data_IF_356575731484
#
_entry.id   IF_356575731484
#
_cell.length_a   1.000
_cell.length_b   1.000
_cell.length_c   1.000
_cell.angle_alpha   90.00
_cell.angle_beta   90.00
_cell.angle_gamma   90.00
#
_symmetry.space_group_name_H-M   'P 1'
#
loop_
_entity.id
_entity.type
_entity.pdbx_description
1 polymer ?
#
# COMPACT_ATOMS: atom_id res chain seq x y z
N UNK A 1 -13.65 -8.78 -3.54
CA UNK A 1 -13.47 -10.45 -4.15
C UNK A 1 -12.59 -11.03 -2.70
N UNK A 2 -13.44 -12.18 -2.47
CA UNK A 2 -13.25 -12.81 -1.56
C UNK A 2 -12.59 -13.82 -1.40
N UNK A 3 -12.84 -14.72 -3.24
CA UNK A 3 -12.10 -15.65 -3.85
C UNK A 3 -10.99 -15.34 -3.95
N UNK A 4 -10.15 -16.64 -3.56
CA UNK A 4 -8.39 -16.78 -3.59
C UNK A 4 -7.74 -17.98 -4.06
N UNK A 5 -6.48 -18.52 -5.38
CA UNK A 5 -6.57 -19.77 -5.10
C UNK A 5 -4.94 -19.83 -4.67
N UNK A 6 -5.29 -20.95 -4.31
CA UNK A 6 -3.74 -21.34 -3.55
C UNK A 6 -2.39 -21.57 -4.01
N UNK A 7 -2.95 -21.42 -5.00
CA UNK A 7 -1.61 -21.77 -5.98
C UNK A 7 -0.29 -20.40 -6.07
N UNK A 8 0.63 -20.77 -5.73
CA UNK A 8 2.11 -20.54 -5.15
C UNK A 8 3.03 -20.18 -6.06
N UNK A 9 2.86 -20.82 -7.41
CA UNK A 9 4.17 -21.22 -8.19
C UNK A 9 4.25 -19.74 -8.52
N UNK A 10 3.16 -18.60 -8.74
CA UNK A 10 3.50 -17.46 -9.24
C UNK A 10 4.60 -16.55 -8.16
N UNK A 11 4.43 -16.80 -6.45
CA UNK A 11 5.45 -16.15 -6.05
C UNK A 11 5.59 -14.63 -6.30
N UNK A 12 4.53 -13.56 -6.45
CA UNK A 12 4.50 -12.32 -6.87
C UNK A 12 4.10 -12.10 -8.62
N UNK A 13 4.84 -13.04 -8.57
CA UNK A 13 4.37 -12.85 -10.19
C UNK A 13 3.44 -12.90 -11.21
N UNK A 14 3.08 -11.63 -12.09
CA UNK A 14 1.88 -11.65 -12.32
C UNK A 14 1.16 -13.01 -13.07
N UNK A 15 -0.02 -13.37 -12.75
CA UNK A 15 -1.05 -14.69 -12.95
C UNK A 15 -2.05 -14.16 -14.10
N UNK A 16 -2.59 -15.16 -15.00
CA UNK A 16 -3.43 -14.57 -15.74
C UNK A 16 -4.75 -14.01 -15.50
N UNK A 17 -5.04 -14.21 -13.99
CA UNK A 17 -6.22 -13.63 -12.94
C UNK A 17 -5.78 -12.74 -12.61
N UNK A 18 -4.36 -12.39 -11.88
CA UNK A 18 -4.15 -10.94 -11.74
C UNK A 18 -3.83 -9.70 -12.85
N UNK A 19 -3.48 -10.29 -13.61
CA UNK A 19 -2.93 -9.54 -15.23
C UNK A 19 -5.03 -9.35 -15.67
N UNK A 20 -5.68 -10.45 -15.44
CA UNK A 20 -7.24 -9.68 -15.53
C UNK A 20 -7.93 -8.75 -15.17
N UNK A 21 -7.25 -9.09 -13.93
CA UNK A 21 -7.68 -7.80 -12.30
C UNK A 21 -7.20 -6.55 -13.15
N UNK A 22 -5.77 -6.49 -13.08
CA UNK A 22 -5.21 -5.13 -13.22
C UNK A 22 -6.09 -4.29 -14.57
N UNK A 23 -5.92 -5.99 -15.60
CA UNK A 23 -6.67 -5.17 -16.86
C UNK A 23 -7.95 -4.57 -16.29
N UNK A 24 -8.91 -5.29 -16.19
CA UNK A 24 -10.33 -4.37 -15.62
C UNK A 24 -10.40 -3.46 -14.42
N UNK A 25 -9.25 -2.95 -14.04
CA UNK A 25 -8.87 -2.17 -12.94
C UNK A 25 -8.93 -0.94 -13.83
N UNK A 26 -8.09 -0.60 -14.67
CA UNK A 26 -7.90 0.41 -15.41
C UNK A 26 -8.85 0.29 -17.06
N UNK A 27 -10.01 -0.44 -17.10
CA UNK A 27 -10.64 -0.45 -17.86
C UNK A 27 -9.71 -0.47 -19.47
N UNK A 28 -8.59 -1.75 -19.60
CA UNK A 28 -8.02 -1.21 -20.89
C UNK A 28 -8.94 -1.57 -22.32
N UNK A 29 -9.75 -2.74 -21.92
CA UNK A 29 -10.40 -3.04 -23.23
C UNK A 29 -11.32 -1.42 -23.54
N UNK A 30 -11.74 -1.33 -22.73
CA UNK A 30 -12.28 0.23 -22.97
C UNK A 30 -11.75 1.16 -22.77
N UNK A 31 -10.58 1.29 -23.12
CA UNK A 31 -9.42 2.84 -23.49
C UNK A 31 -9.24 3.42 -22.37
N UNK A 32 -9.63 2.88 -20.94
CA UNK A 32 -9.24 3.77 -19.81
C UNK A 32 -10.83 5.00 -19.56
N UNK A 33 -12.35 4.47 -19.76
CA UNK A 33 -13.03 4.96 -19.76
C UNK A 33 -13.72 4.85 -18.53
N UNK A 34 -13.76 3.77 -18.02
CA UNK A 34 -14.17 3.53 -16.65
C UNK A 34 -13.55 2.61 -15.61
N UNK A 35 -13.01 3.66 -15.38
CA UNK A 35 -11.92 2.61 -14.66
C UNK A 35 -12.34 2.23 -13.08
N UNK A 36 -11.83 1.66 -12.54
CA UNK A 36 -12.55 1.03 -10.96
C UNK A 36 -11.43 0.49 -10.17
N UNK A 37 -12.01 0.22 -8.98
CA UNK A 37 -11.10 0.11 -7.87
C UNK A 37 -11.63 -1.45 -7.60
N UNK A 38 -10.94 -2.40 -7.60
CA UNK A 38 -10.81 -3.58 -7.04
C UNK A 38 -10.09 -3.94 -5.58
N UNK A 39 -10.75 -4.57 -4.88
CA UNK A 39 -10.44 -5.15 -3.11
C UNK A 39 -10.47 -6.23 -3.65
N UNK A 40 -9.59 -7.02 -3.06
CA UNK A 40 -9.17 -8.12 -2.88
C UNK A 40 -8.46 -8.88 -1.89
N UNK A 41 -9.07 -10.02 -1.09
CA UNK A 41 -8.22 -10.83 -0.12
C UNK A 41 -6.97 -11.34 -0.44
N UNK A 42 -6.14 -11.26 0.63
CA UNK A 42 -4.83 -11.67 0.70
C UNK A 42 -4.49 -13.12 0.46
N UNK A 43 -5.75 -13.94 0.80
CA UNK A 43 -5.90 -15.13 1.41
C UNK A 43 -5.25 -15.78 2.64
N UNK A 44 -5.71 -17.14 3.07
CA UNK A 44 -5.86 -17.27 4.33
C UNK A 44 -5.04 -18.48 4.67
N UNK A 45 -4.33 -18.23 5.41
CA UNK A 45 -3.80 -19.91 6.39
C UNK A 45 -4.69 -20.83 7.04
N UNK A 46 -5.09 -21.99 6.80
CA UNK A 46 -6.11 -22.23 6.81
C UNK A 46 -6.06 -23.95 7.57
N UNK A 47 -4.23 -23.86 8.34
CA UNK A 47 -3.84 -24.86 8.90
C UNK A 47 -3.80 -24.54 10.35
N UNK A 48 -4.59 -25.41 11.12
CA UNK A 48 -4.65 -25.18 12.87
C UNK A 48 -3.26 -25.15 13.24
N UNK A 49 -1.99 -26.40 13.04
CA UNK A 49 -0.55 -26.65 12.92
C UNK A 49 0.30 -24.89 12.75
N UNK A 50 -0.59 -24.49 11.98
CA UNK A 50 0.50 -23.38 11.26
C UNK A 50 0.03 -22.24 12.19
N UNK A 51 -1.31 -22.00 12.91
CA UNK A 51 -1.72 -20.76 13.95
C UNK A 51 -0.78 -21.12 14.71
N UNK A 52 -0.58 -22.58 15.82
CA UNK A 52 -0.24 -22.71 16.85
C UNK A 52 1.50 -21.82 15.80
N UNK A 53 1.84 -22.17 14.88
CA UNK A 53 3.36 -21.65 14.97
C UNK A 53 3.46 -20.24 14.85
N UNK A 54 2.63 -19.23 14.90
CA UNK A 54 2.55 -17.86 14.82
C UNK A 54 3.44 -17.22 16.02
N UNK A 55 4.00 -16.18 15.12
CA UNK A 55 3.77 -15.24 14.22
C UNK A 55 4.72 -15.93 13.01
N UNK A 56 5.31 -17.00 12.67
CA UNK A 56 5.93 -17.70 12.09
C UNK A 56 5.30 -18.16 11.00
N UNK A 57 4.55 -19.11 10.67
CA UNK A 57 3.16 -18.91 9.78
C UNK A 57 3.46 -18.00 8.85
N UNK A 58 2.97 -16.50 9.18
CA UNK A 58 2.67 -15.52 8.71
C UNK A 58 4.04 -15.24 7.64
N UNK A 59 5.09 -15.39 7.94
CA UNK A 59 5.91 -15.21 7.10
C UNK A 59 6.24 -16.29 6.19
N UNK A 60 5.67 -17.56 5.96
CA UNK A 60 6.05 -18.29 4.92
C UNK A 60 5.15 -18.56 4.53
N UNK A 61 3.54 -18.21 4.61
CA UNK A 61 2.38 -18.49 3.82
C UNK A 61 1.93 -17.19 3.37
N UNK A 62 2.75 -17.58 1.80
CA UNK A 62 2.50 -16.59 0.35
C UNK A 62 1.06 -16.13 0.32
N UNK A 63 0.89 -14.70 -0.34
CA UNK A 63 -0.40 -14.17 -0.56
C UNK A 63 -1.00 -15.16 -1.73
N UNK A 64 -2.20 -15.21 -1.85
CA UNK A 64 -2.85 -16.27 -3.02
C UNK A 64 -2.82 -15.42 -4.17
N UNK A 65 -3.22 -15.95 -5.04
CA UNK A 65 -3.48 -15.67 -6.52
C UNK A 65 -5.50 -15.03 -6.13
N UNK A 66 -5.80 -14.17 -6.97
CA UNK A 66 -5.10 -12.72 -7.39
C UNK A 66 -4.72 -11.89 -6.79
N UNK A 67 -3.55 -11.65 -5.37
CA UNK A 67 -3.65 -10.55 -4.59
C UNK A 67 -2.17 -10.05 -4.79
N UNK A 68 -1.81 -10.18 -6.25
CA UNK A 68 -0.31 -9.92 -6.60
C UNK A 68 -0.69 -9.06 -7.47
N UNK A 69 -2.09 -8.96 -7.98
CA UNK A 69 -2.15 -7.41 -8.93
C UNK A 69 -1.63 -6.33 -8.64
N UNK A 70 -1.21 -5.53 -9.73
CA UNK A 70 -0.56 -4.09 -9.21
C UNK A 70 -2.29 -3.37 -8.77
N UNK A 71 -2.82 -3.34 -9.36
CA UNK A 71 -3.80 -2.23 -9.17
C UNK A 71 -4.94 -2.31 -8.52
N UNK A 72 -5.27 -3.70 -8.25
CA UNK A 72 -5.93 -4.30 -7.42
C UNK A 72 -5.65 -3.39 -5.62
N UNK A 73 -6.69 -3.21 -4.41
CA UNK A 73 -6.22 -3.26 -3.23
C UNK A 73 -6.62 -4.69 -2.48
N UNK A 74 -5.07 -5.30 -2.11
CA UNK A 74 -5.03 -6.30 -1.91
C UNK A 74 -5.22 -6.18 -0.14
N UNK A 75 -6.07 -6.51 0.50
CA UNK A 75 -6.52 -7.00 2.16
C UNK A 75 -6.05 -8.22 2.56
N UNK A 76 -4.83 -7.63 3.94
CA UNK A 76 -4.13 -8.53 4.40
C UNK A 76 -5.75 -8.13 6.06
N UNK A 77 -4.68 -9.20 6.89
CA UNK A 77 -6.00 -9.73 8.28
C UNK A 77 -5.44 -8.72 9.75
N UNK A 78 -5.76 -8.30 10.49
CA UNK A 78 -5.57 -7.98 11.72
C UNK A 78 -6.31 -8.57 12.80
N UNK A 79 -5.94 -8.12 13.76
CA UNK A 79 -6.86 -9.02 15.36
C UNK A 79 -6.76 -7.54 16.21
N UNK A 80 -8.22 -6.99 16.83
CA UNK A 80 -8.17 -6.85 18.19
C UNK A 80 -9.34 -7.26 18.56
N UNK A 81 -9.73 -8.80 18.02
CA UNK A 81 -10.35 -9.46 19.16
C UNK A 81 -9.50 -10.70 19.72
N UNK A 82 -9.36 -10.10 20.98
CA UNK A 82 -8.49 -11.12 21.80
C UNK A 82 -9.28 -11.82 23.12
N UNK A 83 -10.47 -11.34 23.33
CA UNK A 83 -11.10 -12.07 24.65
C UNK A 83 -11.90 -12.97 24.11
N UNK A 84 -11.50 -14.36 25.01
CA UNK A 84 -12.03 -15.45 24.76
C UNK A 84 -13.83 -15.54 26.25
N UNK A 85 -14.58 -15.39 25.22
CA UNK A 85 -16.08 -15.51 26.38
C UNK A 85 -16.99 -16.79 26.40
N UNK A 86 -16.54 -18.04 25.68
CA UNK A 86 -16.83 -19.14 25.64
C UNK A 86 -16.61 -20.11 27.07
N UNK A 87 -17.57 -20.39 27.89
CA UNK A 87 -17.37 -20.53 29.13
C UNK A 87 -16.27 -21.78 28.99
N UNK A 88 -16.48 -23.02 28.45
CA UNK A 88 -15.48 -23.87 28.58
C UNK A 88 -13.90 -23.76 27.98
N UNK A 89 -13.49 -22.72 27.58
CA UNK A 89 -12.40 -22.29 27.23
C UNK A 89 -11.21 -21.57 27.84
N UNK A 90 -11.60 -21.59 29.34
CA UNK A 90 -10.60 -21.23 30.41
C UNK A 90 -8.94 -21.89 30.33
N UNK A 91 -8.36 -22.83 29.35
CA UNK A 91 -7.40 -23.18 28.98
C UNK A 91 -7.05 -22.43 27.83
N UNK A 92 -7.74 -21.61 27.19
CA UNK A 92 -7.36 -21.18 25.67
C UNK A 92 -6.95 -19.89 26.17
N UNK A 93 -5.98 -19.35 25.25
CA UNK A 93 -5.39 -17.96 24.93
C UNK A 93 -5.46 -17.11 23.77
N UNK A 94 -5.48 -15.91 23.34
CA UNK A 94 -5.40 -15.87 22.01
C UNK A 94 -4.37 -16.20 21.26
N UNK A 95 -4.10 -16.26 20.13
CA UNK A 95 -2.94 -16.51 19.02
C UNK A 95 -2.01 -15.15 19.04
N UNK A 96 -2.89 -14.39 18.28
CA UNK A 96 -1.85 -12.64 17.92
C UNK A 96 -2.85 -11.86 19.07
N UNK A 97 -1.95 -11.06 19.51
CA UNK A 97 -2.24 -9.91 20.20
C UNK A 97 -2.66 -8.83 19.84
N UNK A 98 -3.54 -8.06 20.60
CA UNK A 98 -4.31 -6.40 19.97
C UNK A 98 -4.12 -6.13 19.69
N UNK A 99 -4.44 -6.22 18.28
CA UNK A 99 -3.71 -4.45 17.18
C UNK A 99 -2.46 -5.36 16.18
N UNK A 100 -2.24 -7.29 16.92
CA UNK A 100 -1.46 -7.70 15.75
C UNK A 100 -1.96 -8.36 14.68
N UNK A 101 -1.08 -8.57 13.61
CA UNK A 101 -1.55 -9.01 12.63
C UNK A 101 -2.09 -10.65 12.80
N UNK A 102 -3.04 -10.88 11.80
CA UNK A 102 -4.30 -11.91 12.37
C UNK A 102 -3.33 -13.60 11.80
N UNK A 103 -3.51 -14.40 12.58
CA UNK A 103 -3.14 -15.79 12.63
C UNK A 103 -3.50 -16.04 10.95
N UNK A 104 -4.67 -16.19 10.83
CA UNK A 104 -4.92 -15.95 8.97
C UNK A 104 -4.22 -15.54 8.22
N UNK A 105 -3.47 -14.04 8.01
CA UNK A 105 -3.03 -13.61 7.02
C UNK A 105 -2.18 -14.10 6.13
N UNK A 106 -1.88 -14.23 5.37
CA UNK A 106 -1.30 -14.57 4.18
C UNK A 106 0.17 -13.07 3.98
N UNK A 107 1.27 -13.31 3.30
CA UNK A 107 2.07 -12.27 3.34
C UNK A 107 2.92 -11.89 2.00
N UNK A 108 3.38 -11.43 1.54
CA UNK A 108 4.57 -11.29 0.41
C UNK A 108 5.88 -10.95 1.00
N UNK A 109 6.22 -11.59 2.13
CA UNK A 109 7.82 -11.79 2.69
C UNK A 109 8.40 -12.54 1.70
N UNK A 110 8.25 -13.66 1.38
CA UNK A 110 8.82 -14.81 0.70
C UNK A 110 8.76 -14.73 -0.69
N UNK A 111 8.01 -13.08 -1.50
CA UNK A 111 8.05 -13.35 -2.46
C UNK A 111 9.09 -12.08 -3.13
N UNK A 112 10.17 -12.41 -4.12
CA UNK A 112 11.33 -11.12 -4.88
C UNK A 112 10.99 -10.38 -5.11
N UNK A 113 12.27 -9.64 -4.51
CA UNK A 113 11.85 -7.84 -4.24
C UNK A 113 11.74 -7.30 -5.48
N UNK A 114 11.59 -7.39 -6.63
CA UNK A 114 11.24 -7.23 -7.24
C UNK A 114 9.57 -6.56 -8.00
N UNK A 115 9.06 -7.81 -7.11
CA UNK A 115 7.73 -7.57 -7.21
C UNK A 115 6.59 -6.47 -5.93
N UNK A 116 5.26 -6.38 -6.52
CA UNK A 116 4.89 -5.59 -5.65
C UNK A 116 4.59 -5.45 -4.15
N UNK A 117 4.95 -4.87 -3.44
CA UNK A 117 4.40 -4.81 -1.64
C UNK A 117 2.89 -5.30 -1.50
N UNK A 118 2.93 -6.17 -0.73
CA UNK A 118 1.58 -6.86 -0.53
C UNK A 118 1.29 -7.05 1.14
N UNK A 119 0.39 -7.47 1.59
CA UNK A 119 -1.15 -6.69 1.33
C UNK A 119 -0.65 -5.00 1.14
N UNK A 120 -1.77 -4.61 0.70
CA UNK A 120 -1.56 -3.11 0.66
C UNK A 120 -1.95 -2.29 1.89
N UNK A 121 -2.65 -3.22 2.84
CA UNK A 121 -3.56 -2.50 3.84
C UNK A 121 -3.69 -3.55 4.65
N UNK A 122 -3.99 -3.54 6.24
CA UNK A 122 -4.98 -4.86 6.86
C UNK A 122 -6.15 -4.17 7.55
N UNK A 123 -6.96 -4.90 7.42
CA UNK A 123 -8.23 -4.64 8.07
C UNK A 123 -8.40 -5.63 9.68
N UNK A 124 -9.80 -5.78 10.15
CA UNK A 124 -9.87 -6.52 11.35
C UNK A 124 -10.41 -7.78 10.88
N UNK A 125 -9.91 -8.96 10.77
CA UNK A 125 -10.32 -10.29 10.40
C UNK A 125 -10.40 -11.35 11.43
N UNK A 126 -10.41 -11.00 12.44
CA UNK A 126 -10.60 -12.00 13.99
C UNK A 126 -8.98 -12.52 13.96
N UNK A 127 -9.55 -13.48 15.11
CA UNK A 127 -8.01 -14.43 16.05
C UNK A 127 -8.21 -16.39 15.99
N UNK A 128 -7.60 -16.55 16.40
CA UNK A 128 -7.81 -18.23 16.71
C UNK A 128 -7.30 -18.14 18.29
N UNK A 129 -7.61 -19.15 18.89
CA UNK A 129 -7.34 -19.47 20.24
C UNK A 129 -6.34 -20.69 20.09
N UNK A 130 -5.97 -20.65 21.29
CA UNK A 130 -4.22 -22.21 21.57
C UNK A 130 -4.42 -22.22 22.82
N UNK A 131 -4.32 -23.21 23.27
CA UNK A 131 -3.78 -23.97 24.10
C UNK A 131 -2.63 -24.78 24.00
N UNK A 132 -1.82 -25.71 25.11
CA UNK A 132 -0.88 -26.31 24.90
C UNK A 132 -0.86 -27.19 23.89
N UNK A 133 -2.00 -28.51 22.93
CA UNK A 133 -2.22 -29.09 22.28
C UNK A 133 -2.21 -28.56 20.46
N UNK A 134 -3.12 -27.65 20.63
CA UNK A 134 -3.69 -27.07 19.30
C UNK A 134 -4.34 -25.84 19.30
N UNK A 135 -4.81 -25.07 17.97
CA UNK A 135 -5.11 -23.48 17.44
C UNK A 135 -6.45 -23.91 17.30
N UNK A 136 -7.30 -23.32 17.36
CA UNK A 136 -8.81 -23.43 17.18
C UNK A 136 -9.55 -22.24 16.84
N UNK A 137 -10.57 -22.04 15.89
CA UNK A 137 -11.40 -21.01 15.76
C UNK A 137 -12.45 -21.19 17.01
N UNK A 138 -12.64 -19.48 17.74
CA UNK A 138 -13.62 -19.34 17.96
C UNK A 138 -14.59 -18.19 18.04
N UNK A 139 -15.92 -18.35 18.11
CA UNK A 139 -16.84 -17.41 17.93
C UNK A 139 -16.02 -16.04 18.13
N UNK A 140 -16.06 -15.85 19.40
CA UNK A 140 -15.89 -15.07 20.63
C UNK A 140 -14.58 -14.03 19.33
N UNK A 141 -13.39 -14.89 18.83
CA UNK A 141 -12.60 -14.41 18.01
C UNK A 141 -12.95 -14.07 16.38
N UNK A 142 -13.92 -14.18 16.70
CA UNK A 142 -14.53 -13.71 14.99
C UNK A 142 -15.71 -12.71 14.93
N UNK A 143 -15.61 -11.76 13.50
CA UNK A 143 -16.56 -11.12 13.74
C UNK A 143 -17.98 -11.57 13.22
N UNK A 144 -19.04 -10.97 13.17
CA UNK A 144 -20.68 -11.12 13.30
C UNK A 144 -20.98 -10.70 11.94
N UNK A 145 -21.47 -12.06 11.05
CA UNK A 145 -22.27 -11.28 9.89
C UNK A 145 -23.93 -11.87 9.49
N UNK A 146 -24.36 -11.73 8.47
CA UNK A 146 -25.78 -12.58 8.32
C UNK A 146 -25.15 -13.51 7.51
N UNK A 147 -26.08 -14.66 8.33
CA UNK A 147 -26.01 -15.91 7.41
C UNK A 147 -26.44 -16.22 5.92
N UNK A 148 -26.01 -16.59 5.53
CA UNK A 148 -26.58 -16.77 3.73
C UNK A 148 -27.98 -17.49 3.85
N UNK A 149 -28.61 -18.08 4.59
CA UNK A 149 -30.25 -19.01 4.85
C UNK A 149 -30.66 -17.85 6.26
N UNK A 150 -31.29 -17.00 5.46
CA UNK A 150 -31.93 -16.43 7.09
C UNK A 150 -33.16 -17.14 8.11
N UNK A 151 -33.89 -18.12 7.35
CA UNK A 151 -34.59 -18.65 7.46
C UNK A 151 -34.20 -19.76 8.61
N UNK A 152 -33.32 -20.38 8.82
CA UNK A 152 -32.37 -21.16 9.71
C UNK A 152 -31.64 -20.51 10.55
N UNK A 153 -30.93 -19.87 10.39
CA UNK A 153 -29.63 -18.57 11.36
C UNK A 153 -29.99 -17.47 10.80
N UNK A 154 -30.12 -16.08 11.29
CA UNK A 154 -30.47 -15.09 11.84
C UNK A 154 -29.03 -14.33 10.84
N UNK A 155 -27.75 -14.69 12.33
CA UNK A 155 -26.80 -14.38 12.34
C UNK A 155 -25.48 -15.37 12.38
N UNK A 156 -24.00 -15.38 11.88
CA UNK A 156 -22.85 -16.01 11.73
C UNK A 156 -21.67 -15.68 12.33
N UNK A 157 -20.75 -16.21 12.33
CA UNK A 157 -19.34 -15.72 12.42
C UNK A 157 -18.79 -15.90 11.02
N UNK A 158 -17.83 -14.64 10.82
CA UNK A 158 -17.05 -14.71 9.66
C UNK A 158 -15.70 -14.04 10.63
N UNK A 159 -14.28 -14.55 10.09
CA UNK A 159 -13.17 -14.15 10.24
C UNK A 159 -11.97 -14.43 8.77
N UNK A 160 -11.11 -13.96 8.94
CA UNK A 160 -9.84 -14.30 8.15
C UNK A 160 -9.97 -13.27 7.24
N UNK A 161 -8.72 -12.86 5.95
CA UNK A 161 -8.83 -12.05 4.84
C UNK A 161 -10.32 -11.24 3.86
N UNK A 162 -10.92 -12.44 4.12
CA UNK A 162 -12.67 -12.58 3.69
C UNK A 162 -13.17 -11.37 3.95
N UNK A 163 -13.41 -11.38 5.58
CA UNK A 163 -13.70 -10.77 6.72
C UNK A 163 -13.28 -8.98 6.72
N UNK A 164 -12.19 -9.09 6.63
CA UNK A 164 -10.96 -7.59 5.88
C UNK A 164 -11.18 -6.85 5.17
N UNK A 165 -11.27 -8.17 3.90
CA UNK A 165 -11.93 -7.26 2.62
C UNK A 165 -13.38 -6.86 2.62
N UNK A 166 -14.46 -7.32 3.27
CA UNK A 166 -15.43 -6.24 3.85
C UNK A 166 -15.73 -5.44 4.14
N UNK A 167 -14.70 -5.47 5.41
CA UNK A 167 -14.35 -4.44 6.11
C UNK A 167 -14.07 -3.01 5.32
N UNK A 168 -13.02 -3.59 4.17
CA UNK A 168 -12.10 -2.29 3.46
C UNK A 168 -13.09 -2.11 2.22
N UNK A 169 -14.03 -2.95 1.94
CA UNK A 169 -14.95 -2.68 0.64
C UNK A 169 -16.25 -1.82 1.65
N UNK A 170 -16.10 -2.02 2.54
CA UNK A 170 -17.36 -0.72 3.07
C UNK A 170 -16.77 0.56 3.38
N UNK A 171 -15.72 0.76 4.18
CA UNK A 171 -14.69 1.84 4.17
C UNK A 171 -14.55 2.55 2.61
N UNK A 172 -14.05 1.89 1.34
CA UNK A 172 -13.89 2.64 0.11
C UNK A 172 -15.58 3.31 -0.11
N UNK A 173 -16.61 2.18 0.06
CA UNK A 173 -17.81 2.63 -0.37
C UNK A 173 -18.47 3.41 0.25
N UNK A 174 -18.33 4.06 1.60
CA UNK A 174 -18.08 5.36 1.87
C UNK A 174 -17.47 6.50 1.96
N UNK A 175 -16.04 6.28 1.09
CA UNK A 175 -15.42 7.43 0.99
C UNK A 175 -16.15 7.99 -0.56
N UNK A 176 -16.01 6.32 -1.14
CA UNK A 176 -16.83 7.35 -2.68
C UNK A 176 -18.45 7.99 -2.26
N UNK A 177 -18.67 7.79 -1.44
CA UNK A 177 -20.48 8.32 -0.89
C UNK A 177 -19.81 9.47 -0.52
N UNK A 178 -18.45 9.89 0.46
CA UNK A 178 -18.38 11.34 0.90
C UNK A 178 -17.83 12.30 -0.53
N UNK A 179 -17.21 11.55 -1.49
CA UNK A 179 -16.47 11.83 -2.60
C UNK A 179 -16.58 11.47 -3.67
N UNK A 180 -17.68 11.80 -4.32
CA UNK A 180 -18.41 10.66 -5.97
C UNK A 180 -17.33 11.42 -6.94
N UNK A 181 -16.72 12.51 -6.85
CA UNK A 181 -16.33 13.01 -8.15
C UNK A 181 -14.50 12.02 -7.61
N UNK A 182 -13.93 11.67 -7.10
CA UNK A 182 -12.70 11.12 -6.56
C UNK A 182 -12.40 10.04 -7.86
N UNK A 183 -11.40 9.81 -8.68
CA UNK A 183 -11.44 8.70 -9.50
C UNK A 183 -10.89 7.60 -8.37
N UNK A 184 -10.93 6.49 -8.70
CA UNK A 184 -10.79 5.05 -8.08
C UNK A 184 -9.31 4.58 -7.43
N UNK A 185 -8.55 5.66 -8.08
CA UNK A 185 -7.16 5.81 -7.60
C UNK A 185 -6.74 6.19 -6.63
N UNK A 186 -7.69 7.76 -6.46
CA UNK A 186 -7.63 8.22 -5.30
C UNK A 186 -8.75 7.90 -3.94
N UNK A 187 -9.77 7.05 -4.40
CA UNK A 187 -10.22 6.38 -3.30
C UNK A 187 -8.72 5.07 -2.96
N UNK A 188 -8.20 4.61 -3.51
CA UNK A 188 -7.66 3.37 -3.08
C UNK A 188 -6.39 4.75 -2.28
N UNK A 189 -5.89 5.25 -2.74
CA UNK A 189 -4.87 6.40 -2.36
C UNK A 189 -5.02 6.76 -0.72
N UNK A 190 -6.12 6.78 -1.02
CA UNK A 190 -6.72 7.78 0.23
C UNK A 190 -7.20 6.60 1.41
N UNK A 191 -7.44 5.59 1.60
CA UNK A 191 -7.22 4.62 1.68
C UNK A 191 -5.82 4.17 2.58
N UNK A 192 -4.75 3.85 1.77
CA UNK A 192 -3.69 3.56 1.98
C UNK A 192 -2.70 4.74 3.08
N UNK A 193 -3.61 5.97 2.33
CA UNK A 193 -2.96 7.09 3.21
C UNK A 193 -2.96 7.04 4.90
N UNK A 194 -4.48 7.06 4.74
CA UNK A 194 -4.99 6.57 6.19
C UNK A 194 -4.64 5.58 6.95
N UNK A 195 -2.94 5.06 6.75
CA UNK A 195 -3.01 3.55 7.43
C UNK A 195 -1.99 4.05 8.00
N UNK A 196 -2.23 3.09 9.48
CA UNK A 196 -0.62 3.57 10.23
C UNK A 196 -0.56 1.72 10.82
N UNK A 197 0.89 1.40 10.90
CA UNK A 197 0.77 0.30 11.95
C UNK A 197 0.43 0.60 13.07
N UNK A 198 -0.21 -0.43 13.70
CA UNK A 198 -0.47 -0.76 15.22
C UNK A 198 0.95 -1.08 16.16
N UNK A 199 0.80 -0.33 17.55
CA UNK A 199 2.09 -0.78 17.95
C UNK A 199 2.37 -2.46 17.96
N UNK A 200 1.28 -3.42 17.56
CA UNK A 200 1.91 -4.55 18.45
C UNK A 200 2.35 -5.13 17.17
N UNK A 201 2.14 -4.56 15.38
CA UNK A 201 2.52 -4.87 14.20
C UNK A 201 4.11 -4.54 14.27
N UNK A 202 4.64 -2.94 14.53
CA UNK A 202 5.70 -2.69 14.94
C UNK A 202 6.21 -3.96 16.02
N UNK A 203 6.15 -3.86 17.23
CA UNK A 203 6.66 -4.63 18.12
C UNK A 203 7.13 -5.86 17.72
N UNK A 204 6.15 -6.61 16.78
CA UNK A 204 6.32 -7.79 16.09
C UNK A 204 7.53 -8.13 15.25
N UNK A 205 7.70 -7.02 14.12
CA UNK A 205 8.45 -6.93 13.26
C UNK A 205 9.21 -6.35 13.00
N UNK A 206 10.24 -5.02 13.74
CA UNK A 206 10.53 -3.93 13.93
C UNK A 206 11.38 -4.18 15.60
N UNK A 207 12.82 -4.06 15.29
CA UNK A 207 14.29 -4.49 16.57
C UNK A 207 13.73 -3.50 17.41
N UNK A 208 13.16 -4.03 18.66
CA UNK A 208 13.11 -3.75 19.89
C UNK A 208 14.74 -3.03 20.52
N UNK A 209 15.88 -3.14 20.44
CA UNK A 209 17.06 -3.47 21.05
C UNK A 209 17.59 -1.89 20.30
N UNK A 210 17.64 -1.53 19.04
CA UNK A 210 18.44 -0.58 18.16
C UNK A 210 17.10 0.09 17.66
N UNK A 211 17.56 1.05 16.16
CA UNK A 211 17.10 1.67 15.53
C UNK A 211 16.38 0.84 14.12
N UNK A 212 15.52 1.06 13.44
CA UNK A 212 14.94 0.09 12.76
C UNK A 212 15.43 1.14 11.84
N UNK A 213 16.29 0.12 10.76
CA UNK A 213 16.68 0.36 9.43
C UNK A 213 15.43 0.03 8.05
N UNK A 214 15.74 0.55 7.38
CA UNK A 214 15.12 0.66 5.78
C UNK A 214 14.46 -0.67 5.34
N UNK A 215 15.26 -1.76 5.61
CA UNK A 215 14.89 -3.26 5.70
C UNK A 215 13.63 -3.43 6.00
N UNK A 216 14.01 -3.41 7.58
CA UNK A 216 13.04 -3.95 8.71
C UNK A 216 11.34 -3.15 8.82
N UNK A 217 11.83 -2.43 8.14
CA UNK A 217 9.93 -1.67 7.43
C UNK A 217 9.86 -2.32 6.19
N UNK A 218 11.07 -2.56 5.25
CA UNK A 218 10.41 -3.40 4.14
C UNK A 218 9.85 -5.28 4.57
N UNK A 219 10.28 -5.68 5.87
CA UNK A 219 9.80 -6.41 6.46
C UNK A 219 8.48 -6.32 6.93
N UNK A 220 8.53 -5.10 7.38
CA UNK A 220 6.69 -4.55 8.37
C UNK A 220 5.72 -4.92 7.21
N UNK A 221 6.14 -3.99 5.66
CA UNK A 221 5.26 -3.73 4.65
C UNK A 221 4.81 -5.02 3.74
N UNK A 222 6.08 -6.46 3.72
CA UNK A 222 5.65 -7.24 3.49
C UNK A 222 5.10 -7.87 4.09
N UNK A 223 4.37 -8.15 5.68
CA UNK A 223 3.66 -8.80 6.05
C UNK A 223 1.92 -7.77 6.13
N UNK A 224 2.57 -6.65 6.63
CA UNK A 224 1.12 -5.43 7.23
C UNK A 224 0.57 -4.67 6.33
N UNK A 225 1.53 -4.73 4.96
CA UNK A 225 0.84 -3.19 4.28
C UNK A 225 1.44 -2.05 4.69
N UNK A 226 0.65 -1.07 4.28
CA UNK A 226 0.98 -0.02 5.20
C UNK A 226 0.12 0.43 6.53
N UNK A 227 -0.37 -0.72 6.88
CA UNK A 227 -1.23 -0.70 8.22
C UNK A 227 -2.49 -1.17 8.32
N UNK A 228 -3.29 -0.48 9.28
CA UNK A 228 -4.95 -0.39 8.92
C UNK A 228 -5.05 0.72 9.06
N UNK A 229 -6.20 1.39 8.04
CA UNK A 229 -6.52 2.69 7.72
C UNK A 229 -7.86 3.36 8.62
N UNK A 230 -7.52 4.27 8.77
CA UNK A 230 -8.32 4.74 9.97
C UNK A 230 -9.53 5.96 9.07
N UNK A 231 -10.81 5.52 8.80
CA UNK A 231 -11.97 6.37 8.09
C UNK A 231 -11.92 7.93 8.38
N UNK A 232 -11.91 8.33 9.88
CA UNK A 232 -12.00 9.38 10.05
C UNK A 232 -10.87 10.63 9.62
N UNK A 233 -9.56 9.97 9.39
CA UNK A 233 -8.57 10.28 9.06
C UNK A 233 -8.89 10.49 7.15
N UNK A 234 -9.17 8.98 6.76
CA UNK A 234 -9.54 9.09 5.22
C UNK A 234 -10.28 10.59 4.82
N UNK A 235 -11.23 10.48 5.81
CA UNK A 235 -12.35 11.74 5.60
C UNK A 235 -12.27 13.32 5.71
N UNK A 236 -11.32 13.56 6.96
CA UNK A 236 -11.38 14.75 7.31
C UNK A 236 -9.82 15.76 8.04
N UNK A 237 -9.21 16.18 7.38
CA UNK A 237 -8.09 17.02 7.45
C UNK A 237 -8.10 18.08 8.40
N UNK A 238 -9.74 18.30 9.11
CA UNK A 238 -10.27 19.73 8.91
C UNK A 238 -9.78 20.22 10.35
N UNK A 239 -9.28 18.88 11.53
CA UNK A 239 -8.64 19.92 12.66
C UNK A 239 -7.13 20.01 13.20
N UNK A 240 -6.34 18.88 12.63
CA UNK A 240 -5.01 18.79 12.89
C UNK A 240 -3.78 18.20 11.79
N UNK A 241 -4.49 18.25 10.25
CA UNK A 241 -3.87 17.25 9.47
C UNK A 241 -3.85 18.07 8.47
N UNK A 242 -3.63 18.57 7.54
CA UNK A 242 -3.63 18.89 5.83
C UNK A 242 -3.49 17.42 4.90
N UNK A 243 -4.31 17.41 4.43
CA UNK A 243 -4.92 16.24 3.45
C UNK A 243 -4.46 17.03 2.33
N UNK A 244 -3.39 16.79 0.95
CA UNK A 244 -3.65 17.71 -0.15
C UNK A 244 -4.03 16.21 -1.22
N UNK A 245 -5.20 16.25 -1.86
CA UNK A 245 -5.18 15.81 -3.10
C UNK A 245 -5.22 16.22 -4.50
N UNK A 246 -4.33 15.61 -5.11
CA UNK A 246 -3.91 16.15 -6.55
C UNK A 246 -4.46 15.08 -7.46
N UNK A 247 -5.54 15.06 -8.53
CA UNK A 247 -5.32 14.18 -9.63
C UNK A 247 -5.15 15.13 -10.73
N UNK A 248 -4.34 14.27 -11.53
CA UNK A 248 -3.88 14.93 -13.05
C UNK A 248 -3.37 13.82 -14.00
N UNK A 249 -3.13 14.32 -15.16
CA UNK A 249 -3.17 13.64 -16.14
C UNK A 249 -1.98 13.68 -16.97
N UNK A 250 -0.91 12.26 -17.04
CA UNK A 250 0.86 12.64 -17.52
C UNK A 250 0.61 11.98 -18.85
N UNK A 251 0.87 12.78 -19.86
CA UNK A 251 1.63 12.43 -21.34
C UNK A 251 2.67 11.86 -20.99
N UNK A 252 3.34 10.66 -20.66
CA UNK A 252 4.90 10.67 -21.00
C UNK A 252 5.79 10.73 -21.93
N UNK A 253 4.78 10.58 -23.25
CA UNK A 253 5.92 10.82 -24.32
C UNK A 253 5.34 11.49 -25.37
N UNK A 254 6.24 12.09 -26.18
CA UNK A 254 6.21 12.67 -27.54
C UNK A 254 6.44 11.99 -28.51
N UNK A 255 5.91 11.50 -29.97
CA UNK A 255 6.98 11.42 -31.01
C UNK A 255 7.26 12.77 -31.96
N UNK A 256 8.21 13.03 -31.71
CA UNK A 256 8.40 14.53 -33.27
C UNK A 256 8.48 13.41 -34.27
N UNK A 257 8.19 13.48 -35.87
CA UNK A 257 8.09 12.78 -37.00
C UNK A 257 9.25 12.14 -37.41
N UNK A 258 9.60 11.33 -36.96
CA UNK A 258 10.85 10.64 -38.10
C UNK A 258 12.16 10.53 -36.59
N UNK A 259 11.38 10.80 -35.13
CA UNK A 259 12.61 10.64 -34.20
C UNK A 259 12.04 10.07 -32.98
N UNK A 260 13.41 9.45 -32.38
CA UNK A 260 12.89 8.36 -31.51
C UNK A 260 12.42 9.07 -30.32
N UNK A 261 11.39 8.43 -29.48
CA UNK A 261 10.44 9.35 -28.81
C UNK A 261 10.57 9.91 -27.43
N UNK A 262 10.51 11.11 -27.46
CA UNK A 262 11.26 11.46 -25.89
C UNK A 262 10.78 11.70 -24.97
N UNK A 263 11.00 11.77 -23.42
CA UNK A 263 9.73 12.13 -22.40
C UNK A 263 9.11 13.62 -22.79
N UNK A 264 8.47 13.69 -22.10
CA UNK A 264 7.65 15.23 -21.94
C UNK A 264 7.39 15.42 -21.14
N UNK A 265 6.52 15.79 -19.97
CA UNK A 265 5.53 15.64 -19.02
C UNK A 265 6.23 15.27 -17.77
N UNK A 266 6.60 16.04 -16.77
CA UNK A 266 7.15 15.93 -15.20
C UNK A 266 6.03 17.03 -14.69
N UNK A 267 5.53 16.47 -13.77
CA UNK A 267 4.43 17.10 -12.82
C UNK A 267 5.00 17.60 -11.81
N UNK A 268 5.11 19.12 -11.86
CA UNK A 268 6.00 19.68 -10.13
C UNK A 268 4.46 20.56 -9.85
N UNK A 269 4.22 20.41 -8.70
CA UNK A 269 3.37 20.59 -7.68
C UNK A 269 3.75 21.29 -6.48
N UNK A 270 3.66 22.73 -6.43
CA UNK A 270 3.91 23.51 -5.41
C UNK A 270 3.06 22.92 -4.40
N UNK A 271 3.42 22.51 -3.17
CA UNK A 271 2.80 22.17 -2.06
C UNK A 271 2.26 23.66 -1.19
N UNK A 272 1.32 24.05 -1.27
CA UNK A 272 0.97 24.84 -0.41
C UNK A 272 0.48 24.99 1.31
N UNK A 273 2.34 25.24 1.29
CA UNK A 273 2.44 25.21 2.89
C UNK A 273 2.24 26.28 3.44
N UNK A 274 1.60 25.91 4.95
CA UNK A 274 1.60 27.08 5.89
C UNK A 274 2.70 26.98 6.90
N UNK A 275 3.72 28.35 5.64
CA UNK A 275 5.20 28.61 6.05
C UNK A 275 5.14 29.10 7.60
N UNK A 276 4.11 30.31 7.78
CA UNK A 276 4.61 31.11 8.62
C UNK A 276 4.27 29.69 10.34
N UNK A 277 3.39 28.80 10.18
CA UNK A 277 3.07 27.74 11.19
C UNK A 277 4.37 27.22 11.43
N UNK A 278 4.90 26.60 10.37
CA UNK A 278 6.07 25.40 9.98
C UNK A 278 7.02 26.13 10.34
N UNK A 279 7.72 27.25 10.33
CA UNK A 279 8.75 28.33 10.38
C UNK A 279 8.87 29.06 12.17
N UNK A 280 7.54 29.01 12.90
CA UNK A 280 7.21 29.39 14.35
C UNK A 280 7.16 27.81 14.81
N UNK A 281 7.41 26.63 14.37
CA UNK A 281 7.93 25.45 14.94
C UNK A 281 9.13 25.17 14.95
N UNK A 282 9.60 25.81 14.10
CA UNK A 282 11.36 25.25 14.07
C UNK A 282 11.45 24.34 14.28
N UNK A 283 12.46 24.02 15.40
CA UNK A 283 13.17 22.53 15.69
C UNK A 283 11.76 21.59 15.77
N UNK A 284 10.86 21.49 16.08
CA UNK A 284 9.44 20.45 16.36
C UNK A 284 9.86 19.46 15.17
N UNK A 285 9.97 18.11 15.50
CA UNK A 285 10.11 16.62 14.83
C UNK A 285 8.39 17.05 14.37
N UNK A 286 8.55 16.71 12.93
CA UNK A 286 6.79 16.77 11.99
C UNK A 286 7.17 15.44 10.87
N UNK A 287 6.16 15.07 10.37
CA UNK A 287 5.72 13.90 9.84
C UNK A 287 5.37 14.40 8.35
N UNK A 288 5.64 13.89 7.17
CA UNK A 288 5.04 14.22 5.96
C UNK A 288 4.75 12.99 5.31
N UNK A 289 3.37 12.51 4.84
CA UNK A 289 3.48 11.06 4.28
C UNK A 289 2.96 11.60 2.88
N UNK A 290 3.61 11.11 1.74
CA UNK A 290 3.34 10.86 0.22
C UNK A 290 2.50 9.69 -0.24
N UNK A 291 1.52 9.63 -0.93
CA UNK A 291 0.73 8.42 -1.82
C UNK A 291 0.35 8.52 -2.93
N UNK A 292 1.36 7.96 -3.72
CA UNK A 292 1.09 8.30 -5.07
C UNK A 292 0.68 6.83 -5.51
N UNK A 293 -0.47 6.94 -6.14
CA UNK A 293 -1.65 6.20 -6.71
C UNK A 293 -1.56 5.91 -8.30
N UNK A 294 -1.44 4.89 -8.63
CA UNK A 294 -2.02 5.22 -10.53
C UNK A 294 -2.06 3.77 -10.99
N UNK A 295 -3.09 3.61 -11.70
CA UNK A 295 -3.70 2.34 -12.81
C UNK A 295 -2.46 2.15 -13.93
N UNK A 296 -1.74 0.72 -13.86
CA UNK A 296 -0.95 0.68 -15.21
C UNK A 296 -1.97 -0.32 -16.07
N UNK A 297 -1.61 -0.38 -17.49
CA UNK A 297 -1.85 -0.92 -18.34
C UNK A 297 -1.27 -2.36 -18.23
N UNK A 298 -1.74 -3.63 -17.94
CA UNK A 298 -0.60 -5.17 -17.65
C UNK A 298 -0.27 -5.30 -19.28
N UNK A 299 0.88 -6.00 -19.60
CA UNK A 299 1.39 -6.95 -20.49
C UNK A 299 1.68 -8.31 -19.99
N UNK A 300 0.24 -9.37 -20.37
CA UNK A 300 0.20 -10.50 -19.81
C UNK A 300 1.68 -11.14 -20.38
N UNK A 301 1.75 -10.73 -21.99
CA UNK A 301 2.58 -11.56 -22.78
C UNK A 301 4.81 -11.82 -22.74
N UNK A 302 4.50 -11.69 -21.34
CA UNK A 302 6.19 -11.86 -21.19
C UNK A 302 6.71 -12.62 -21.37
N UNK A 303 7.44 -12.95 -22.33
CA UNK A 303 8.38 -14.32 -22.45
C UNK A 303 9.90 -13.93 -22.24
N UNK A 304 10.77 -14.18 -20.90
CA UNK A 304 11.94 -14.09 -20.39
C UNK A 304 12.41 -12.40 -19.39
N UNK A 305 13.31 -13.00 -18.81
CA UNK A 305 14.35 -12.10 -17.97
C UNK A 305 15.19 -10.83 -18.56
N UNK A 306 15.00 -10.96 -19.99
CA UNK A 306 16.04 -9.72 -20.26
C UNK A 306 15.18 -9.20 -21.88
N UNK A 307 13.93 -8.71 -21.57
CA UNK A 307 13.35 -8.33 -23.13
C UNK A 307 12.28 -6.79 -22.77
N UNK A 308 12.45 -6.72 -23.75
CA UNK A 308 11.66 -5.38 -23.97
C UNK A 308 10.10 -4.96 -24.10
N UNK A 309 9.82 -5.29 -22.72
CA UNK A 309 8.28 -5.92 -22.49
C UNK A 309 8.16 -6.11 -20.97
N UNK A 310 7.90 -4.65 -20.61
CA UNK A 310 7.66 -5.25 -19.17
C UNK A 310 6.31 -5.47 -18.56
N UNK A 311 5.91 -5.64 -17.26
CA UNK A 311 4.79 -6.26 -17.31
C UNK A 311 3.70 -4.70 -17.11
N UNK A 312 4.53 -3.56 -16.31
CA UNK A 312 3.94 -2.48 -15.95
C UNK A 312 4.04 -2.02 -17.73
N UNK A 313 2.73 -0.69 -18.30
CA UNK A 313 2.72 0.06 -18.92
C UNK A 313 3.48 0.95 -18.71
N UNK A 314 3.66 1.64 -17.66
CA UNK A 314 4.44 3.09 -16.95
C UNK A 314 4.97 2.65 -15.18
N UNK A 315 6.15 3.08 -15.05
CA UNK A 315 6.59 2.71 -14.06
C UNK A 315 6.52 4.73 -12.78
N UNK A 316 5.43 5.31 -12.68
CA UNK A 316 5.73 6.18 -11.71
C UNK A 316 6.21 6.04 -9.94
N UNK A 317 7.04 7.76 -9.92
CA UNK A 317 7.55 7.85 -9.04
C UNK A 317 7.63 9.00 -8.62
N UNK A 318 7.56 9.31 -7.35
CA UNK A 318 7.55 10.77 -6.62
C UNK A 318 8.91 11.11 -5.96
N UNK A 319 9.20 12.50 -6.06
CA UNK A 319 10.18 12.89 -4.97
C UNK A 319 10.07 14.19 -4.41
N UNK A 320 10.50 14.44 -3.29
CA UNK A 320 10.26 15.56 -2.74
C UNK A 320 11.63 16.46 -2.75
N UNK A 321 11.43 18.28 -3.33
CA UNK A 321 12.91 18.69 -3.14
C UNK A 321 12.91 18.89 -1.67
N UNK A 322 14.69 18.83 -1.59
CA UNK A 322 15.43 18.49 -0.42
C UNK A 322 15.78 20.43 0.36
N UNK A 323 15.86 20.82 1.37
CA UNK A 323 15.95 21.72 1.98
C UNK A 323 16.73 22.87 1.72
N UNK A 324 17.87 22.73 1.48
CA UNK A 324 19.23 23.40 0.75
C UNK A 324 18.92 23.15 -0.81
N UNK A 325 18.18 22.11 -1.25
CA UNK A 325 18.35 22.55 -2.61
C UNK A 325 16.99 23.75 -3.51
N UNK A 326 17.96 24.05 -4.79
CA UNK A 326 17.32 25.16 -5.70
C UNK A 326 15.74 24.60 -6.95
N UNK A 327 15.06 24.99 -6.66
CA UNK A 327 14.45 24.34 -7.85
C UNK A 327 14.89 23.84 -9.09
N UNK A 328 16.00 24.89 -9.29
CA UNK A 328 16.59 24.11 -10.70
C UNK A 328 17.54 22.81 -10.38
N UNK A 329 18.10 22.80 -8.94
CA UNK A 329 19.10 21.98 -8.69
C UNK A 329 17.95 20.31 -8.54
N UNK A 330 16.89 20.57 -8.17
CA UNK A 330 15.53 19.35 -8.16
C UNK A 330 15.63 19.17 -9.42
N UNK A 331 14.87 19.77 -10.38
CA UNK A 331 14.47 19.29 -11.51
C UNK A 331 15.60 18.46 -12.56
N UNK A 332 17.33 19.53 -12.10
CA UNK A 332 18.33 18.38 -12.45
C UNK A 332 18.68 17.51 -12.36
N UNK A 333 18.13 17.23 -10.63
CA UNK A 333 18.46 16.03 -9.55
C UNK A 333 17.40 14.81 -10.56
N UNK A 334 16.20 15.64 -10.82
CA UNK A 334 15.10 14.68 -11.08
C UNK A 334 15.58 13.89 -13.13
N UNK A 335 15.61 14.74 -13.27
CA UNK A 335 15.93 14.77 -15.35
C UNK A 335 17.31 13.63 -14.69
N UNK A 336 17.96 13.75 -14.38
CA UNK A 336 19.50 13.17 -13.98
C UNK A 336 19.17 11.44 -13.46
N UNK A 337 18.27 11.32 -12.53
CA UNK A 337 17.75 10.45 -11.91
C UNK A 337 16.86 9.57 -13.44
N UNK A 338 16.01 10.24 -14.13
CA UNK A 338 15.31 9.51 -15.36
C UNK A 338 16.13 9.60 -16.60
N UNK A 339 16.96 9.72 -16.86
CA UNK A 339 18.37 9.29 -17.04
C UNK A 339 18.74 7.75 -16.84
N UNK A 340 19.72 7.96 -15.91
CA UNK A 340 20.75 7.46 -15.45
C UNK A 340 20.09 5.76 -15.00
N UNK A 341 18.39 5.35 -14.75
CA UNK A 341 18.04 4.49 -14.46
C UNK A 341 17.96 3.32 -15.44
N UNK A 342 17.95 4.16 -17.05
CA UNK A 342 18.24 3.68 -17.90
C UNK A 342 19.67 2.44 -18.84
N UNK A 343 20.32 3.03 -17.42
CA UNK A 343 21.61 2.87 -17.26
C UNK A 343 21.98 1.70 -16.75
N UNK A 344 21.01 1.11 -15.50
CA UNK A 344 20.90 0.64 -14.43
C UNK A 344 21.86 0.86 -13.37
N UNK A 345 22.48 2.33 -13.67
CA UNK A 345 23.62 3.35 -12.20
C UNK A 345 22.73 3.75 -11.22
N UNK A 346 23.05 3.09 -9.68
CA UNK A 346 22.35 3.82 -8.63
C UNK A 346 22.77 5.13 -8.74
N UNK A 347 22.43 5.70 -8.88
CA UNK A 347 23.01 7.96 -8.50
C UNK A 347 22.06 8.44 -7.80
N UNK A 348 22.40 8.68 -6.51
CA UNK A 348 21.22 9.41 -5.89
C UNK A 348 21.65 9.05 -4.56
N UNK A 349 22.20 10.69 -3.97
CA UNK A 349 22.05 10.12 -2.37
C UNK A 349 20.73 10.18 -1.95
N UNK A 350 20.26 8.78 -0.81
CA UNK A 350 19.23 8.97 -0.52
C UNK A 350 19.17 9.65 0.90
N UNK A 351 17.37 10.25 0.91
CA UNK A 351 17.70 11.31 1.91
C UNK A 351 16.84 10.72 3.14
N UNK A 352 17.77 10.42 3.97
CA UNK A 352 18.13 9.66 5.30
C UNK A 352 16.38 9.75 6.25
N UNK A 353 15.95 11.38 6.14
CA UNK A 353 14.59 11.39 6.44
C UNK A 353 12.99 10.43 6.19
N UNK A 354 13.70 9.86 5.23
CA UNK A 354 12.45 8.56 4.60
C UNK A 354 12.50 7.65 5.29
N UNK A 355 11.42 6.79 5.67
CA UNK A 355 11.33 5.66 6.66
C UNK A 355 11.55 4.71 5.83
N UNK A 356 11.15 4.32 4.44
CA UNK A 356 11.49 3.37 3.14
C UNK A 356 12.20 3.35 2.43
N UNK A 357 12.35 4.96 2.19
CA UNK A 357 13.30 5.18 0.90
C UNK A 357 13.11 4.83 -0.29
N UNK A 358 14.23 5.33 -1.38
CA UNK A 358 13.34 5.39 -2.89
C UNK A 358 13.78 3.69 -3.20
N UNK A 359 14.92 3.03 -2.72
CA UNK A 359 15.25 1.34 -3.22
C UNK A 359 14.23 0.84 -3.14
N UNK A 360 13.09 0.79 -2.04
CA UNK A 360 11.68 0.11 -1.40
C UNK A 360 10.49 0.50 -1.62
N UNK A 361 10.47 1.93 -1.78
CA UNK A 361 8.41 2.24 -1.75
C UNK A 361 8.34 1.94 -3.15
N UNK A 362 9.09 1.92 -4.30
CA UNK A 362 8.53 1.85 -5.50
C UNK A 362 8.57 0.72 -5.78
N UNK A 363 7.47 -0.04 -5.76
CA UNK A 363 7.17 -1.49 -6.18
C UNK A 363 5.99 -1.51 -6.43
N UNK A 364 5.56 -2.20 -7.48
CA UNK A 364 3.99 -1.58 -8.19
C UNK A 364 3.48 -0.17 -8.47
N UNK A 365 2.02 -0.29 -8.11
CA UNK A 365 1.30 0.66 -8.84
C UNK A 365 1.18 1.97 -7.96
N UNK A 366 1.07 1.46 -6.54
CA UNK A 366 0.53 2.04 -5.38
C UNK A 366 1.69 2.97 -3.98
N UNK A 367 2.28 3.43 -4.37
CA UNK A 367 3.52 4.21 -3.51
C UNK A 367 3.74 5.02 -2.29
N UNK A 368 3.72 4.92 -0.92
CA UNK A 368 3.46 5.35 0.21
C UNK A 368 4.91 5.68 0.79
N UNK A 369 5.49 6.42 1.61
CA UNK A 369 6.47 6.50 2.81
C UNK A 369 6.31 7.73 3.34
N UNK A 370 6.77 7.82 4.68
CA UNK A 370 6.71 8.83 5.59
C UNK A 370 8.05 9.30 5.70
N UNK A 371 8.08 10.68 5.28
CA UNK A 371 9.41 11.75 6.32
C UNK A 371 9.18 12.16 7.14
N UNK A 372 10.43 11.88 8.09
CA UNK A 372 10.73 12.56 9.22
C UNK A 372 11.98 13.73 9.39
N UNK A 373 12.03 14.40 10.24
CA UNK A 373 12.59 15.82 10.29
C UNK A 373 11.71 17.02 10.59
N UNK A 374 12.57 18.47 11.06
CA UNK A 374 12.00 19.33 11.56
C UNK A 374 11.15 20.21 11.22
N UNK A 375 10.25 21.01 11.36
CA UNK A 375 9.49 21.61 11.14
C UNK A 375 10.09 22.70 10.08
N UNK A 376 11.34 23.42 10.34
CA UNK A 376 12.53 24.58 9.50
C UNK A 376 12.83 23.02 8.00
N UNK A 377 12.77 22.12 8.35
CA UNK A 377 13.45 21.33 6.96
C UNK A 377 12.01 20.97 6.38
N UNK A 378 11.06 20.58 6.77
CA UNK A 378 9.78 20.49 6.15
C UNK A 378 9.84 21.90 5.00
N UNK A 379 9.36 23.09 5.72
CA UNK A 379 8.85 24.63 5.24
C UNK A 379 9.96 24.66 3.87
N UNK A 380 10.96 24.05 3.78
CA UNK A 380 11.77 24.47 2.67
C UNK A 380 11.36 23.25 1.53
N UNK A 381 11.00 22.21 1.46
CA UNK A 381 11.12 21.24 0.81
C UNK A 381 9.97 21.46 0.04
N UNK A 382 9.47 22.57 -0.43
CA UNK A 382 7.92 22.74 -1.01
C UNK A 382 7.73 22.32 -2.37
N UNK A 383 8.36 21.98 -2.87
CA UNK A 383 8.15 20.87 -3.85
C UNK A 383 8.07 19.38 -4.30
N UNK A 384 6.94 19.02 -4.60
CA UNK A 384 6.71 17.69 -5.04
C UNK A 384 6.94 17.35 -6.69
N UNK A 385 7.29 16.72 -7.30
CA UNK A 385 7.72 16.31 -8.45
C UNK A 385 7.55 14.70 -8.74
N UNK A 386 6.24 14.38 -9.50
CA UNK A 386 5.86 13.03 -10.38
C UNK A 386 6.20 12.70 -11.67
N UNK A 387 7.13 11.79 -11.41
CA UNK A 387 8.36 11.26 -13.00
C UNK A 387 7.64 10.02 -13.52
N UNK A 388 7.96 9.79 -14.51
CA UNK A 388 7.69 8.28 -14.94
C UNK A 388 9.42 7.23 -15.19
N UNK A 389 8.71 6.38 -15.34
CA UNK A 389 9.97 5.44 -15.49
C UNK A 389 10.08 4.54 -16.96
N UNK A 390 11.05 4.73 -17.42
CA UNK A 390 11.09 3.97 -18.95
C UNK A 390 9.98 3.52 -19.78
N UNK A 391 9.68 3.50 -21.66
CA UNK A 391 10.58 3.27 -22.71
C UNK A 391 9.43 3.88 -23.49
N UNK A 392 9.91 4.25 -24.62
CA UNK A 392 9.38 4.58 -25.73
C UNK A 392 8.23 4.38 -26.69
N UNK A 393 7.96 2.82 -26.16
CA UNK A 393 6.83 1.97 -27.39
C UNK A 393 5.47 1.33 -27.10
N UNK A 394 5.01 1.98 -26.18
CA UNK A 394 3.71 2.17 -26.20
C UNK A 394 2.99 3.26 -25.62
N UNK A 395 2.68 4.63 -26.36
CA UNK A 395 2.91 5.33 -26.36
C UNK A 395 0.48 5.35 -26.47
N UNK A 396 -0.36 5.17 -25.68
CA UNK A 396 -1.75 6.00 -25.72
C UNK A 396 -1.69 5.83 -23.90
N UNK A 397 -2.74 6.90 -23.37
CA UNK A 397 -2.60 7.49 -22.81
C UNK A 397 -2.76 6.80 -20.84
N UNK A 398 -1.34 7.28 -19.92
CA UNK A 398 -1.80 6.69 -18.49
C UNK A 398 -2.09 7.92 -17.99
N UNK A 399 -3.01 7.42 -16.88
CA UNK A 399 -3.53 8.15 -15.82
C UNK A 399 -2.74 8.11 -14.52
N UNK A 400 -2.60 9.26 -13.64
CA UNK A 400 -1.59 9.27 -12.74
C UNK A 400 -2.22 10.14 -11.41
N UNK A 401 -2.38 10.36 -10.43
CA UNK A 401 -2.39 10.22 -9.25
C UNK A 401 -1.79 10.46 -8.06
N UNK A 402 -1.28 11.92 -7.68
CA UNK A 402 -0.52 11.94 -6.86
C UNK A 402 -1.38 12.43 -5.51
N UNK A 403 -1.64 11.97 -4.60
CA UNK A 403 -1.81 12.58 -2.87
C UNK A 403 -0.51 12.14 -2.18
N UNK A 404 -0.87 13.53 -1.81
CA UNK A 404 -0.26 14.43 -1.03
C UNK A 404 -0.55 14.62 0.57
N UNK A 405 -0.77 13.80 1.62
CA UNK A 405 -1.19 14.13 2.36
C UNK A 405 -0.22 14.20 3.59
N UNK A 406 -0.65 15.59 4.56
CA UNK A 406 0.53 15.56 5.52
C UNK A 406 -0.21 15.38 7.18
N UNK A 407 0.09 14.17 8.12
CA UNK A 407 -0.21 14.19 8.73
C UNK A 407 0.51 14.84 10.46
N UNK A 408 0.41 15.79 10.28
CA UNK A 408 1.09 16.75 11.44
C UNK A 408 0.94 15.72 12.69
N UNK A 409 2.01 15.13 13.24
CA UNK A 409 1.64 15.07 14.92
C UNK A 409 3.39 15.60 15.43
N UNK A 410 2.50 15.96 16.71
CA UNK A 410 3.27 15.96 18.05
C UNK A 410 4.06 15.06 18.36
N UNK A 411 5.39 14.69 18.52
CA UNK A 411 6.50 13.56 18.80
C UNK A 411 6.27 13.79 20.43
N UNK A 412 4.93 12.65 21.01
CA UNK A 412 5.15 13.16 22.45
C UNK A 412 6.31 12.28 23.02
N UNK A 413 7.19 12.49 24.09
CA UNK A 413 8.22 11.58 24.58
C UNK A 413 8.37 10.43 24.52
#
# INVERSE_FOLDING_TARGET
MAVTARDNRDRGRPSAWSATLDRLAVDADGEGANPRLLIVSAGNVNDSNAWAEYPHSNSTDGIHDPGQAWNALTIGACTNLVDITEPDASGYQSVAPSGGLSPFSTTSFTWQPQWPLKPDVVFEGGNAAKDALSAVMMPSLSLLTAHHQPTQRLFTHANATSSSTALAVRMAARLTAVYPELWPESIRALIVHSAEWTEAMRQTLLPSDKQPKKKDYTALLRHCGFGLPDFNRAMWSVSDSLTLVCEDSLHPFTRGQGRQPRFRDMNLHRLPWPLAELEALGETQVEMRVTLSYFIEPNPSERGVTSRYRYESHGLRFDVKRPAESENDFRARINAAARDEEERTPVGGDDPGWIIGKQNRHKGSLHSDIWRGSAADLASRGMLEVCWRSIPHLADGGHALVSSGMTKRHAMP
#
